data_IF_985041255898
#
_entry.id   IF_985041255898
#
_cell.length_a   1.000
_cell.length_b   1.000
_cell.length_c   1.000
_cell.angle_alpha   90.00
_cell.angle_beta   90.00
_cell.angle_gamma   90.00
#
_symmetry.space_group_name_H-M   'P 1'
#
loop_
_entity.id
_entity.type
_entity.pdbx_description
1 polymer ?
#
# COMPACT_ATOMS: atom_id res chain seq x y z
N UNK A 1 -6.99 -51.30 49.01
CA UNK A 1 -6.60 -52.20 47.29
C UNK A 1 -7.10 -50.99 46.63
N UNK A 2 -5.76 -50.11 46.50
CA UNK A 2 -5.23 -50.16 44.86
C UNK A 2 -6.51 -50.75 43.92
N UNK A 3 -6.24 -50.43 42.66
CA UNK A 3 -5.36 -49.22 42.01
C UNK A 3 -6.00 -48.93 40.25
N UNK A 4 -5.81 -47.77 40.08
CA UNK A 4 -5.97 -47.19 38.66
C UNK A 4 -5.96 -45.61 38.38
N UNK A 5 -5.36 -45.16 38.57
CA UNK A 5 -6.09 -43.57 38.12
C UNK A 5 -5.00 -43.37 36.55
N UNK A 6 -6.19 -43.66 35.55
CA UNK A 6 -5.17 -43.84 34.23
C UNK A 6 -4.91 -42.27 34.20
N UNK A 7 -3.75 -42.13 33.58
CA UNK A 7 -3.24 -41.07 32.73
C UNK A 7 -3.83 -40.33 32.08
N UNK A 8 -3.72 -38.84 31.77
CA UNK A 8 -3.38 -37.85 31.09
C UNK A 8 -3.19 -37.92 29.75
N UNK A 9 -4.56 -37.48 29.07
CA UNK A 9 -3.95 -37.33 27.77
C UNK A 9 -5.04 -36.06 27.30
N UNK A 10 -3.69 -34.94 27.35
CA UNK A 10 -4.35 -33.41 26.83
C UNK A 10 -4.30 -33.65 25.16
N UNK A 11 -5.46 -33.82 24.91
CA UNK A 11 -5.17 -34.30 23.32
C UNK A 11 -4.81 -32.14 23.43
N UNK A 12 -3.95 -32.07 22.90
CA UNK A 12 -3.59 -30.73 22.26
C UNK A 12 -3.37 -30.99 20.53
N UNK A 13 -4.83 -30.26 20.33
CA UNK A 13 -4.97 -30.12 18.62
C UNK A 13 -4.69 -28.70 18.60
N UNK A 14 -3.13 -29.06 18.00
CA UNK A 14 -2.56 -28.41 17.18
C UNK A 14 -2.42 -28.38 16.02
N UNK A 15 -3.73 -26.97 15.80
CA UNK A 15 -4.08 -26.81 14.79
C UNK A 15 -2.95 -26.05 13.85
N UNK A 16 -2.65 -26.99 12.65
CA UNK A 16 -1.61 -26.63 11.97
C UNK A 16 -1.73 -25.31 10.97
N UNK A 17 -1.54 -24.36 11.21
CA UNK A 17 -1.13 -23.08 10.37
C UNK A 17 -1.12 -23.57 8.93
N UNK A 18 -1.63 -23.94 8.45
CA UNK A 18 -2.44 -24.14 6.86
C UNK A 18 -1.78 -23.05 5.81
N UNK A 19 -0.66 -22.54 6.00
CA UNK A 19 0.04 -21.43 5.16
C UNK A 19 0.98 -22.01 3.96
N UNK A 20 0.18 -22.15 2.93
CA UNK A 20 0.56 -22.87 1.64
C UNK A 20 -0.14 -22.91 0.52
N UNK A 21 -1.23 -22.34 0.49
CA UNK A 21 -2.06 -21.75 -0.50
C UNK A 21 -1.29 -20.12 -1.41
N UNK A 22 -1.76 -20.26 -2.46
CA UNK A 22 -0.96 -19.43 -3.34
C UNK A 22 -2.15 -18.33 -3.11
N UNK A 23 -1.82 -16.98 -2.84
CA UNK A 23 -2.53 -16.06 -2.74
C UNK A 23 -3.97 -16.07 -3.86
N UNK A 24 -5.08 -16.70 -3.34
CA UNK A 24 -6.14 -16.65 -4.29
C UNK A 24 -6.59 -15.40 -5.07
N UNK A 25 -6.61 -14.61 -6.47
CA UNK A 25 -7.51 -13.73 -6.16
C UNK A 25 -8.48 -13.11 -5.16
N UNK A 26 -8.73 -14.04 -4.73
CA UNK A 26 -10.08 -13.83 -3.56
C UNK A 26 -9.66 -13.30 -2.77
N UNK A 27 -8.37 -13.73 -1.87
CA UNK A 27 -7.57 -13.68 -1.08
C UNK A 27 -6.75 -12.19 -0.87
N UNK A 28 -6.12 -11.70 -2.04
CA UNK A 28 -5.66 -10.14 -2.25
C UNK A 28 -6.96 -9.34 -2.14
N UNK A 29 -8.14 -9.67 -3.23
CA UNK A 29 -9.34 -8.83 -3.06
C UNK A 29 -9.79 -8.77 -1.66
N UNK A 30 -9.86 -9.50 -0.41
CA UNK A 30 -10.49 -9.50 1.01
C UNK A 30 -9.32 -8.28 1.29
N UNK A 31 -8.26 -8.97 1.54
CA UNK A 31 -7.10 -7.83 2.48
C UNK A 31 -6.81 -6.88 1.79
N UNK A 32 -7.78 -6.31 0.62
CA UNK A 32 -8.26 -4.64 0.31
C UNK A 32 -8.89 -3.96 1.00
N UNK A 33 -9.80 -5.49 0.44
CA UNK A 33 -10.77 -4.73 1.23
C UNK A 33 -11.11 -4.21 2.52
N UNK A 34 -10.25 -4.75 3.80
CA UNK A 34 -9.62 -4.75 4.74
C UNK A 34 -9.15 -3.66 5.04
N UNK A 35 -8.00 -3.48 4.10
CA UNK A 35 -7.92 -2.05 4.23
C UNK A 35 -8.68 -0.73 3.80
N UNK A 36 -8.87 -0.36 2.98
CA UNK A 36 -10.40 0.24 2.86
C UNK A 36 -11.43 0.55 4.17
N UNK A 37 -11.67 -0.59 4.69
CA UNK A 37 -12.23 -0.28 5.71
C UNK A 37 -11.84 0.30 7.16
N UNK A 38 -10.16 -0.47 7.07
CA UNK A 38 -9.38 1.01 8.11
C UNK A 38 -9.57 2.03 7.94
N UNK A 39 -9.02 2.16 6.88
CA UNK A 39 -9.06 3.83 5.99
C UNK A 39 -9.90 4.80 6.41
N UNK A 40 -11.41 4.08 5.88
CA UNK A 40 -12.74 4.83 6.56
C UNK A 40 -12.76 4.94 8.10
N UNK A 41 -12.25 3.69 8.73
CA UNK A 41 -12.34 3.85 10.40
C UNK A 41 -11.68 5.37 10.57
N UNK A 42 -10.39 5.18 9.95
CA UNK A 42 -9.44 6.27 10.15
C UNK A 42 -9.85 8.14 10.20
N UNK A 43 -10.45 8.17 8.68
CA UNK A 43 -11.35 9.59 8.38
C UNK A 43 -12.69 9.41 9.59
N UNK A 44 -13.28 8.48 10.14
CA UNK A 44 -14.25 9.05 11.01
C UNK A 44 -13.73 9.33 12.56
N UNK A 45 -12.74 8.16 12.92
CA UNK A 45 -11.44 8.52 14.35
C UNK A 45 -11.04 10.44 13.78
N UNK A 46 -10.69 11.01 12.28
CA UNK A 46 -10.33 12.28 12.98
C UNK A 46 -11.32 12.92 12.93
N UNK A 47 -12.95 12.54 12.39
CA UNK A 47 -13.92 13.73 12.21
C UNK A 47 -14.50 13.71 13.55
N UNK A 48 -14.46 12.71 14.27
CA UNK A 48 -14.69 12.46 15.62
C UNK A 48 -13.78 12.92 16.96
N UNK A 49 -12.67 13.74 16.19
CA UNK A 49 -11.51 13.80 17.10
C UNK A 49 -10.88 13.14 18.11
N UNK A 50 -10.92 11.71 17.50
CA UNK A 50 -10.55 10.81 18.31
C UNK A 50 -8.70 9.50 18.36
N UNK A 51 -8.17 11.39 18.62
CA UNK A 51 -6.81 10.52 18.53
C UNK A 51 -6.18 9.32 18.49
N UNK A 52 -6.61 9.05 19.88
CA UNK A 52 -6.22 7.71 19.68
C UNK A 52 -6.32 6.33 19.44
N UNK A 53 -7.79 6.31 19.46
CA UNK A 53 -8.75 5.39 18.38
C UNK A 53 -7.59 5.57 16.52
N UNK A 54 -7.81 6.40 16.75
CA UNK A 54 -7.30 6.79 14.70
C UNK A 54 -5.07 6.48 15.00
N UNK A 55 -4.62 6.58 15.87
CA UNK A 55 -3.52 5.72 15.95
C UNK A 55 -3.64 4.66 16.01
N UNK A 56 -4.03 3.63 16.71
CA UNK A 56 -4.66 1.92 16.84
C UNK A 56 -4.87 1.89 15.52
N UNK A 57 -5.89 2.83 14.71
CA UNK A 57 -6.18 2.09 13.44
C UNK A 57 -5.30 2.13 12.63
N UNK A 58 -4.28 3.54 12.75
CA UNK A 58 -3.19 3.68 11.72
C UNK A 58 -2.24 2.46 11.88
N UNK A 59 -1.97 1.96 13.53
CA UNK A 59 -1.05 0.85 13.87
C UNK A 59 -1.90 -0.54 13.13
N UNK A 60 -3.04 -0.62 13.09
CA UNK A 60 -3.54 -1.67 12.67
C UNK A 60 -3.35 -1.77 10.95
N UNK A 61 -3.95 -0.53 10.48
CA UNK A 61 -3.67 -0.57 8.77
C UNK A 61 -2.34 -0.91 8.36
N UNK A 62 -1.24 -0.56 9.50
CA UNK A 62 0.70 -0.34 8.55
C UNK A 62 0.66 -2.02 8.61
N UNK A 63 0.43 -2.67 10.05
CA UNK A 63 0.42 -3.89 9.72
C UNK A 63 0.04 -4.72 8.85
N UNK A 64 -1.50 -4.45 8.63
CA UNK A 64 -2.13 -5.38 7.88
C UNK A 64 -1.78 -4.93 6.22
N UNK A 65 -1.10 -3.70 5.56
CA UNK A 65 -0.45 -3.49 4.61
C UNK A 65 0.74 -4.45 4.28
N UNK A 66 1.61 -4.59 5.33
CA UNK A 66 3.04 -5.38 5.25
C UNK A 66 2.38 -7.07 5.30
N UNK A 67 1.58 -7.66 5.83
CA UNK A 67 0.87 -8.78 5.74
C UNK A 67 0.40 -8.65 4.42
N UNK A 68 -0.53 -8.17 3.77
CA UNK A 68 -1.21 -7.78 2.30
C UNK A 68 0.05 -7.67 1.21
N UNK A 69 1.08 -7.21 1.61
CA UNK A 69 2.47 -6.82 0.38
C UNK A 69 3.32 -8.30 0.65
N UNK A 70 3.33 -8.73 1.52
CA UNK A 70 4.31 -10.22 1.43
C UNK A 70 3.83 -11.30 1.05
N UNK A 71 3.08 -11.21 -0.13
CA UNK A 71 3.79 -12.15 -1.30
C UNK A 71 3.39 -11.12 -2.62
N UNK A 72 4.54 -10.23 -2.62
CA UNK A 72 5.27 -9.72 -3.77
C UNK A 72 6.57 -9.27 -3.19
N UNK A 73 7.55 -10.01 -3.39
CA UNK A 73 8.46 -10.54 -3.79
C UNK A 73 9.63 -9.78 -2.36
N UNK A 74 10.43 -10.47 -2.25
CA UNK A 74 11.81 -10.45 -1.47
C UNK A 74 12.32 -8.87 -2.04
N UNK A 75 11.85 -7.89 -3.17
CA UNK A 75 12.44 -6.90 -3.63
C UNK A 75 12.08 -5.28 -3.06
N UNK A 76 10.99 -5.71 -1.79
CA UNK A 76 10.16 -4.36 -1.30
C UNK A 76 11.56 -3.56 -0.57
N UNK A 77 12.84 -3.74 -0.73
CA UNK A 77 13.91 -3.43 -0.18
C UNK A 77 14.94 -3.19 -1.57
N UNK A 78 14.75 -2.31 -2.48
CA UNK A 78 15.70 -1.50 -3.40
C UNK A 78 15.52 -0.65 -3.57
N UNK A 79 16.41 -0.13 -4.44
CA UNK A 79 17.34 1.01 -4.27
C UNK A 79 16.61 2.86 -3.89
N UNK A 80 16.68 3.43 -2.93
CA UNK A 80 16.10 4.92 -3.25
C UNK A 80 16.53 5.74 -4.41
N UNK A 81 17.63 5.47 -4.90
CA UNK A 81 18.75 5.74 -5.32
C UNK A 81 18.17 6.06 -7.34
N UNK A 82 17.43 4.58 -7.21
CA UNK A 82 16.85 4.44 -8.58
C UNK A 82 15.85 5.03 -8.88
N UNK A 83 14.94 4.82 -8.18
CA UNK A 83 14.08 5.68 -7.84
C UNK A 83 14.08 7.08 -7.54
N UNK A 84 14.78 7.90 -7.04
CA UNK A 84 15.07 9.25 -7.12
C UNK A 84 15.71 9.73 -8.55
N UNK A 85 16.78 9.14 -9.25
CA UNK A 85 17.03 9.23 -10.47
C UNK A 85 16.04 9.25 -11.36
N UNK A 86 14.93 8.44 -11.80
CA UNK A 86 14.47 8.57 -12.18
C UNK A 86 12.82 9.33 -12.14
N UNK A 87 13.28 10.06 -10.75
CA UNK A 87 12.13 11.00 -11.30
C UNK A 87 12.70 12.62 -11.34
N UNK A 88 13.98 12.65 -10.92
CA UNK A 88 14.70 13.22 -11.33
C UNK A 88 14.78 13.79 -13.06
N UNK A 89 14.64 12.56 -13.87
CA UNK A 89 14.95 12.61 -15.34
C UNK A 89 13.41 13.06 -15.60
N UNK A 90 12.48 12.66 -15.03
CA UNK A 90 10.70 12.82 -14.98
C UNK A 90 10.59 14.30 -15.19
N UNK A 91 11.37 15.24 -14.16
CA UNK A 91 11.11 16.61 -13.46
C UNK A 91 11.79 17.41 -14.78
N UNK A 92 12.87 16.86 -15.22
CA UNK A 92 13.79 17.74 -16.40
C UNK A 92 13.00 17.60 -17.99
N UNK A 93 12.26 16.17 -17.83
CA UNK A 93 11.40 16.21 -19.05
C UNK A 93 10.14 17.05 -19.00
N UNK A 94 9.72 17.08 -17.76
CA UNK A 94 8.80 18.04 -17.79
C UNK A 94 8.69 19.31 -17.90
N UNK A 95 9.93 20.02 -17.65
CA UNK A 95 10.75 21.27 -17.78
C UNK A 95 10.88 21.79 -18.99
N UNK A 96 11.26 20.66 -20.13
CA UNK A 96 11.57 20.57 -20.94
C UNK A 96 9.77 20.59 -22.42
N UNK A 97 9.36 20.17 -21.78
CA UNK A 97 7.73 19.92 -22.58
C UNK A 97 6.95 21.49 -22.13
N UNK A 98 7.09 22.27 -21.13
CA UNK A 98 6.98 23.31 -20.77
C UNK A 98 7.18 24.49 -21.61
N UNK A 99 8.43 24.35 -21.70
CA UNK A 99 9.59 25.25 -22.95
C UNK A 99 9.28 24.70 -24.33
N UNK A 100 9.20 24.13 -24.46
CA UNK A 100 8.85 23.37 -25.95
C UNK A 100 7.44 24.26 -26.42
N UNK A 101 5.94 23.69 -25.23
CA UNK A 101 4.74 24.32 -25.57
C UNK A 101 4.91 26.05 -25.27
N UNK A 102 6.26 26.81 -24.22
CA UNK A 102 6.24 28.32 -24.58
C UNK A 102 6.35 28.78 -25.68
N UNK A 103 7.38 28.14 -26.43
CA UNK A 103 7.73 28.24 -27.97
C UNK A 103 6.79 28.19 -29.00
N UNK A 104 6.22 27.38 -28.73
CA UNK A 104 4.82 26.84 -30.36
C UNK A 104 3.81 28.16 -29.84
N UNK A 105 3.41 28.35 -28.45
CA UNK A 105 2.36 28.99 -28.16
C UNK A 105 3.05 30.81 -29.14
N UNK A 106 4.43 31.21 -28.44
CA UNK A 106 5.00 32.31 -29.15
C UNK A 106 5.07 32.62 -30.66
N UNK A 107 5.42 31.35 -31.28
CA UNK A 107 4.77 30.96 -32.63
C UNK A 107 3.45 31.32 -33.08
N UNK A 108 2.58 30.86 -32.45
CA UNK A 108 1.06 31.04 -32.65
C UNK A 108 0.99 32.26 -32.81
N UNK A 109 1.40 32.94 -31.32
CA UNK A 109 1.18 34.34 -31.81
C UNK A 109 1.71 35.61 -32.44
N UNK A 110 2.52 35.07 -33.05
CA UNK A 110 3.05 35.31 -33.85
C UNK A 110 2.85 35.43 -35.92
N UNK A 111 2.02 34.42 -35.65
CA UNK A 111 1.41 34.32 -37.05
C UNK A 111 -0.32 34.47 -37.01
N UNK A 112 -0.58 34.74 -35.47
CA UNK A 112 -1.86 35.59 -35.39
C UNK A 112 -1.76 37.38 -36.08
N UNK A 113 -0.40 37.75 -35.72
CA UNK A 113 -0.59 38.73 -35.14
C UNK A 113 0.23 39.26 -37.06
N UNK A 114 0.46 38.52 -38.22
CA UNK A 114 1.09 38.85 -39.04
C UNK A 114 0.01 38.20 -40.41
N UNK A 115 -0.30 37.39 -39.86
CA UNK A 115 -2.02 37.25 -40.86
C UNK A 115 -3.25 37.34 -40.53
N UNK A 116 -3.38 38.48 -39.49
CA UNK A 116 -4.67 39.57 -39.41
C UNK A 116 -4.03 40.95 -39.74
#
# INVERSE_FOLDING_TARGET
MLLKIGFLSATLAFACPSFAQPPTAAAAAACLAEIAELEQGISEARAKGQMLRRRQLAEELSALQAECTAPVSPTALAPTAERAAAIESLEADIHRMRMDLDRADAQLRRLKQEGG
#
